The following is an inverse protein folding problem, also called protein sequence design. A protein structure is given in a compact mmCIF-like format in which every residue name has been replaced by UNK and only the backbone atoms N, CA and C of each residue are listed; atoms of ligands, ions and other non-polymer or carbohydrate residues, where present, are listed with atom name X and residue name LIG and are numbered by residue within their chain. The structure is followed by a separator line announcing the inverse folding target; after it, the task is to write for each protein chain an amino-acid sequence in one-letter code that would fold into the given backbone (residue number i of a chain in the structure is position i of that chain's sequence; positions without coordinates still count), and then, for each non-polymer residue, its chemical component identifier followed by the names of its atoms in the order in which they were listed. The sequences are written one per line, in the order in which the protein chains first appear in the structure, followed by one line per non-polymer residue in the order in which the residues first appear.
data_IF_946298464113
#
_entry.id   IF_946298464113
#
_cell.length_a   1.000
_cell.length_b   1.000
_cell.length_c   1.000
_cell.angle_alpha   90.00
_cell.angle_beta   90.00
_cell.angle_gamma   90.00
#
_symmetry.space_group_name_H-M   'P 1'
#
loop_
_entity.id
_entity.type
_entity.pdbx_description
1 polymer ?
#
# COMPACT_ATOMS: atom_id res chain seq x y z
N UNK A 1 -28.34 -71.74 35.79
CA UNK A 1 -27.85 -70.99 36.36
C UNK A 1 -28.52 -70.32 37.79
N UNK A 2 -27.87 -70.27 38.81
CA UNK A 2 -28.91 -69.55 39.68
C UNK A 2 -28.58 -68.34 39.92
N UNK A 3 -29.72 -67.52 39.37
CA UNK A 3 -29.74 -65.81 40.30
C UNK A 3 -29.23 -66.14 41.27
N UNK A 4 -28.22 -65.42 41.86
CA UNK A 4 -27.76 -65.17 43.28
C UNK A 4 -28.74 -63.66 43.44
N UNK A 5 -29.07 -63.61 44.32
CA UNK A 5 -29.87 -62.26 44.96
C UNK A 5 -28.94 -61.40 45.33
N UNK A 6 -27.51 -61.47 45.30
CA UNK A 6 -26.78 -60.46 45.91
C UNK A 6 -25.37 -59.77 44.69
N UNK A 7 -25.57 -60.18 43.18
CA UNK A 7 -25.05 -59.39 42.19
C UNK A 7 -25.40 -58.11 42.01
N UNK A 8 -26.67 -57.48 42.32
CA UNK A 8 -27.16 -55.96 42.07
C UNK A 8 -26.38 -55.42 43.47
N UNK A 9 -24.94 -55.17 42.49
CA UNK A 9 -24.16 -53.71 43.47
C UNK A 9 -24.91 -52.33 42.57
N UNK A 10 -25.62 -51.88 43.46
CA UNK A 10 -25.92 -50.31 43.03
C UNK A 10 -25.09 -49.75 42.66
N UNK A 11 -23.54 -49.76 43.21
CA UNK A 11 -22.74 -48.91 43.61
C UNK A 11 -21.70 -48.72 42.02
N UNK A 12 -21.85 -49.08 40.99
CA UNK A 12 -21.32 -49.21 39.26
C UNK A 12 -22.05 -48.01 38.70
N UNK A 13 -23.32 -48.58 38.54
CA UNK A 13 -24.63 -47.97 37.85
C UNK A 13 -24.51 -46.44 38.89
N UNK A 14 -24.66 -46.34 39.89
CA UNK A 14 -24.82 -44.83 41.15
C UNK A 14 -23.21 -43.81 40.77
N UNK A 15 -22.40 -44.78 40.59
CA UNK A 15 -21.20 -43.68 39.97
C UNK A 15 -21.18 -43.02 39.07
N UNK A 16 -21.36 -44.01 37.93
CA UNK A 16 -22.01 -43.74 36.60
C UNK A 16 -22.70 -42.05 36.52
N UNK A 17 -24.26 -42.85 37.70
CA UNK A 17 -24.87 -41.28 37.29
C UNK A 17 -24.49 -40.23 37.50
N UNK A 18 -23.49 -40.11 38.80
CA UNK A 18 -22.48 -38.93 39.60
C UNK A 18 -21.91 -38.62 38.41
N UNK A 19 -20.86 -39.31 37.56
CA UNK A 19 -20.32 -38.87 36.58
C UNK A 19 -20.62 -38.42 35.91
N UNK A 20 -21.86 -38.70 34.90
CA UNK A 20 -22.83 -38.09 33.90
C UNK A 20 -22.95 -37.14 34.30
N UNK A 21 -23.97 -36.79 35.39
CA UNK A 21 -24.27 -35.34 36.60
C UNK A 21 -23.26 -34.33 36.09
N UNK A 22 -21.78 -34.41 36.21
CA UNK A 22 -20.64 -33.71 36.72
C UNK A 22 -20.59 -33.19 35.12
N UNK A 23 -20.35 -34.54 34.27
CA UNK A 23 -19.49 -33.97 32.68
C UNK A 23 -21.08 -33.00 32.08
N UNK A 24 -21.90 -33.49 32.07
CA UNK A 24 -23.22 -32.77 31.80
C UNK A 24 -23.60 -30.80 32.16
N UNK A 25 -23.28 -30.68 33.63
CA UNK A 25 -22.46 -29.41 34.37
C UNK A 25 -21.16 -28.79 33.71
N UNK A 26 -20.23 -29.89 33.14
CA UNK A 26 -19.19 -28.83 32.85
C UNK A 26 -18.82 -27.95 31.48
N UNK A 27 -18.54 -26.84 32.06
CA UNK A 27 -18.05 -25.35 30.95
C UNK A 27 -17.52 -26.28 30.25
N UNK A 28 -17.13 -25.98 28.72
CA UNK A 28 -16.92 -25.88 27.98
C UNK A 28 -16.32 -24.76 27.34
N UNK A 29 -15.44 -24.84 26.74
CA UNK A 29 -14.51 -23.64 26.21
C UNK A 29 -14.09 -23.49 24.73
N UNK A 30 -14.71 -23.64 23.55
CA UNK A 30 -14.29 -24.03 21.86
C UNK A 30 -14.28 -22.67 21.35
N UNK A 31 -13.26 -22.56 20.18
CA UNK A 31 -12.69 -21.61 19.12
C UNK A 31 -13.04 -21.82 18.02
N UNK A 32 -13.72 -23.40 17.62
CA UNK A 32 -13.81 -23.87 16.00
C UNK A 32 -15.23 -24.71 16.13
N UNK A 33 -15.38 -24.62 14.56
CA UNK A 33 -16.99 -25.18 14.25
C UNK A 33 -16.91 -26.21 14.92
N UNK A 34 -15.78 -26.78 14.13
CA UNK A 34 -14.91 -28.65 14.27
C UNK A 34 -14.89 -29.34 15.93
N UNK A 35 -14.68 -28.23 16.83
CA UNK A 35 -14.66 -28.65 18.22
C UNK A 35 -15.97 -28.79 19.31
N UNK A 36 -17.06 -27.58 18.65
CA UNK A 36 -18.25 -27.69 19.11
C UNK A 36 -19.11 -29.21 18.24
N UNK A 37 -18.60 -29.14 16.80
CA UNK A 37 -19.41 -30.41 16.29
C UNK A 37 -19.14 -31.87 16.69
N UNK A 38 -17.59 -32.01 17.09
CA UNK A 38 -17.39 -32.77 18.01
C UNK A 38 -18.00 -32.88 19.21
N UNK A 39 -18.12 -32.00 19.69
CA UNK A 39 -18.96 -32.24 21.82
C UNK A 39 -20.58 -32.23 21.04
N UNK A 40 -21.25 -31.82 20.20
CA UNK A 40 -22.68 -32.29 19.75
C UNK A 40 -22.84 -34.29 19.44
N UNK A 41 -21.86 -34.10 19.16
CA UNK A 41 -21.85 -35.62 18.42
C UNK A 41 -21.55 -36.57 19.55
N UNK A 42 -20.71 -36.04 20.61
CA UNK A 42 -20.23 -36.88 21.73
C UNK A 42 -21.51 -37.12 22.46
N UNK A 43 -21.80 -35.88 22.87
CA UNK A 43 -23.87 -35.82 23.31
C UNK A 43 -24.84 -36.38 22.93
N UNK A 44 -25.05 -36.32 21.70
CA UNK A 44 -25.85 -37.44 20.59
C UNK A 44 -25.85 -39.17 20.93
N UNK A 45 -24.39 -39.42 21.19
CA UNK A 45 -23.78 -40.41 20.96
C UNK A 45 -24.12 -40.99 22.33
N UNK A 46 -24.04 -40.24 23.47
CA UNK A 46 -24.24 -40.53 24.74
C UNK A 46 -25.75 -40.66 25.27
N UNK A 47 -26.76 -39.76 24.57
CA UNK A 47 -27.90 -40.18 24.44
C UNK A 47 -28.34 -41.07 23.90
N UNK A 48 -27.75 -41.73 22.79
CA UNK A 48 -28.32 -43.57 22.78
C UNK A 48 -28.21 -44.27 23.46
N UNK A 49 -26.96 -44.03 24.77
CA UNK A 49 -26.44 -44.91 25.80
C UNK A 49 -28.04 -44.87 26.83
N UNK A 50 -28.60 -43.89 26.98
CA UNK A 50 -30.03 -43.66 27.52
C UNK A 50 -30.90 -45.13 28.15
N UNK A 51 -31.33 -45.02 26.97
CA UNK A 51 -31.95 -46.48 26.37
C UNK A 51 -31.72 -47.75 27.39
N UNK A 52 -30.39 -47.66 27.40
CA UNK A 52 -29.89 -48.95 27.88
C UNK A 52 -29.32 -48.56 29.26
N UNK A 53 -29.35 -47.31 29.98
CA UNK A 53 -29.21 -47.31 31.11
C UNK A 53 -30.51 -47.34 32.24
N UNK A 54 -31.27 -46.49 31.02
CA UNK A 54 -32.80 -46.45 31.96
C UNK A 54 -33.23 -47.77 32.06
N UNK A 55 -32.77 -49.03 31.16
CA UNK A 55 -33.27 -50.62 31.49
C UNK A 55 -32.76 -51.18 32.73
N UNK A 56 -31.33 -50.59 32.71
CA UNK A 56 -30.24 -51.07 33.90
C UNK A 56 -31.14 -50.96 35.23
N UNK A 57 -32.01 -49.11 35.48
CA UNK A 57 -32.40 -48.25 36.76
C UNK A 57 -33.75 -49.41 36.49
N UNK A 58 -34.54 -49.73 35.75
CA UNK A 58 -35.43 -50.38 35.81
C UNK A 58 -35.77 -51.54 36.26
N UNK A 59 -34.49 -52.87 36.04
CA UNK A 59 -34.13 -53.82 36.51
C UNK A 59 -33.83 -53.76 37.93
N UNK A 60 -32.94 -52.99 38.35
CA UNK A 60 -32.47 -52.77 39.61
C UNK A 60 -33.82 -52.31 40.72
N UNK A 61 -34.67 -51.94 39.98
CA UNK A 61 -35.81 -51.34 40.90
C UNK A 61 -36.93 -52.44 41.10
N UNK A 62 -36.94 -53.16 39.70
CA UNK A 62 -37.99 -54.10 39.45
C UNK A 62 -37.66 -55.54 40.58
N UNK A 63 -36.13 -55.44 40.96
CA UNK A 63 -35.58 -56.77 41.80
C UNK A 63 -36.08 -56.53 43.31
N UNK A 64 -35.44 -54.94 43.82
CA UNK A 64 -35.80 -54.73 44.59
C UNK A 64 -37.00 -54.99 45.30
N UNK A 65 -38.17 -54.69 43.91
CA UNK A 65 -39.65 -54.76 44.05
C UNK A 65 -40.13 -56.48 44.68
N UNK A 66 -39.50 -56.93 43.72
CA UNK A 66 -39.92 -58.36 43.81
C UNK A 66 -38.94 -59.24 45.32
N UNK A 67 -38.18 -58.58 45.87
CA UNK A 67 -37.74 -58.85 47.40
C UNK A 67 -38.66 -58.70 48.13
N UNK A 68 -39.24 -57.12 48.18
CA UNK A 68 -40.22 -56.45 48.93
C UNK A 68 -41.68 -57.23 48.76
N UNK A 69 -42.23 -58.38 47.75
CA UNK A 69 -43.27 -58.84 47.69
C UNK A 69 -42.29 -60.54 48.01
N UNK A 70 -41.10 -60.92 48.20
CA UNK A 70 -41.03 -62.26 48.88
C UNK A 70 -41.05 -61.86 50.52
N UNK A 71 -41.13 -61.02 50.61
CA UNK A 71 -41.14 -60.67 52.34
C UNK A 71 -42.27 -60.64 52.99
N UNK A 72 -43.53 -59.69 51.82
CA UNK A 72 -44.66 -60.07 52.10
C UNK A 72 -45.30 -61.22 51.84
N UNK A 73 -45.79 -61.73 51.10
CA UNK A 73 -46.02 -63.09 51.06
C UNK A 73 -45.69 -64.18 51.93
N UNK A 74 -44.56 -63.98 52.31
CA UNK A 74 -43.66 -65.27 53.48
C UNK A 74 -44.16 -64.66 55.00
N UNK A 75 -44.62 -63.54 55.03
CA UNK A 75 -44.96 -62.85 56.43
C UNK A 75 -43.36 -62.53 57.25
N UNK A 76 -42.48 -62.65 56.59
CA UNK A 76 -40.91 -62.06 57.52
C UNK A 76 -40.77 -60.56 57.63
N UNK A 77 -39.96 -60.98 58.89
CA UNK A 77 -39.85 -59.49 59.52
C UNK A 77 -39.48 -58.14 58.64
N UNK A 78 -40.25 -57.31 58.86
CA UNK A 78 -39.65 -56.18 58.22
C UNK A 78 -38.51 -55.32 57.81
N UNK A 79 -37.26 -56.40 58.93
CA UNK A 79 -35.86 -55.85 59.49
C UNK A 79 -35.50 -55.85 58.08
N UNK A 80 -35.90 -57.11 57.09
CA UNK A 80 -35.32 -57.48 56.26
C UNK A 80 -34.91 -57.03 55.08
N UNK A 81 -36.14 -55.91 55.10
CA UNK A 81 -36.29 -54.93 54.08
C UNK A 81 -35.10 -53.76 53.64
N UNK A 82 -33.92 -53.60 54.84
CA UNK A 82 -32.86 -53.10 54.91
C UNK A 82 -31.84 -53.82 54.17
N UNK A 83 -31.88 -53.21 53.39
CA UNK A 83 -30.32 -53.66 52.42
C UNK A 83 -29.29 -53.67 52.93
N UNK A 84 -28.18 -54.65 53.83
CA UNK A 84 -27.16 -54.88 54.67
C UNK A 84 -25.78 -54.54 53.70
N UNK A 85 -25.98 -54.69 52.59
CA UNK A 85 -24.32 -54.59 51.62
C UNK A 85 -24.77 -53.05 50.44
N UNK A 86 -25.50 -52.60 51.03
CA UNK A 86 -25.73 -51.41 50.20
C UNK A 86 -26.85 -50.08 51.04
N UNK A 87 -26.08 -48.79 51.13
CA UNK A 87 -26.61 -47.28 51.70
C UNK A 87 -27.25 -46.97 50.48
N UNK A 88 -27.57 -47.09 49.46
CA UNK A 88 -28.09 -46.89 48.24
C UNK A 88 -29.66 -46.71 47.85
N UNK A 89 -30.53 -46.17 48.51
CA UNK A 89 -32.25 -46.57 47.87
C UNK A 89 -32.38 -46.27 46.69
N UNK A 90 -33.30 -47.22 46.26
CA UNK A 90 -34.13 -47.02 44.82
C UNK A 90 -34.61 -45.49 44.86
N UNK A 91 -35.30 -45.27 45.56
CA UNK A 91 -35.66 -43.53 45.37
C UNK A 91 -34.58 -42.65 45.01
N UNK A 92 -32.93 -43.17 46.39
CA UNK A 92 -31.66 -42.05 45.36
C UNK A 92 -31.61 -41.96 43.92
N UNK A 93 -31.09 -43.53 43.48
CA UNK A 93 -31.36 -43.90 41.94
C UNK A 93 -31.98 -43.09 41.38
N UNK A 94 -33.42 -42.81 41.31
CA UNK A 94 -34.35 -42.44 40.64
C UNK A 94 -34.58 -41.04 40.75
N UNK A 95 -34.32 -40.14 41.87
CA UNK A 95 -33.78 -38.95 41.79
C UNK A 95 -32.77 -38.32 41.29
N UNK A 96 -31.64 -39.27 41.26
CA UNK A 96 -30.52 -38.89 40.45
C UNK A 96 -30.37 -39.15 39.21
N UNK A 97 -31.40 -40.09 38.94
CA UNK A 97 -31.55 -40.14 37.50
C UNK A 97 -32.61 -39.13 36.73
N UNK A 98 -33.43 -38.60 37.34
CA UNK A 98 -34.33 -37.62 37.04
C UNK A 98 -33.71 -36.37 36.84
N UNK A 99 -32.68 -36.16 37.78
CA UNK A 99 -31.64 -35.29 38.14
C UNK A 99 -30.78 -35.09 36.74
N UNK A 100 -30.19 -36.30 36.42
CA UNK A 100 -29.46 -35.96 35.48
C UNK A 100 -30.21 -35.41 34.23
N UNK A 101 -31.13 -36.65 33.75
CA UNK A 101 -32.07 -36.43 32.29
C UNK A 101 -32.66 -35.02 32.31
N UNK A 102 -33.01 -34.03 33.68
CA UNK A 102 -33.32 -32.87 33.14
C UNK A 102 -32.40 -31.85 32.48
N UNK A 103 -31.02 -32.35 33.05
CA UNK A 103 -29.81 -31.58 32.35
C UNK A 103 -29.64 -31.72 31.27
N UNK A 104 -30.33 -32.98 30.49
CA UNK A 104 -29.92 -33.27 29.13
C UNK A 104 -30.24 -31.97 28.00
N UNK A 105 -31.48 -31.36 28.38
CA UNK A 105 -32.12 -30.55 27.37
C UNK A 105 -31.63 -29.02 27.75
N UNK A 106 -30.47 -29.01 28.71
CA UNK A 106 -29.90 -27.84 29.03
C UNK A 106 -28.76 -28.07 28.25
N UNK A 107 -28.18 -29.15 28.23
CA UNK A 107 -26.70 -28.92 27.48
C UNK A 107 -27.18 -29.02 25.88
N UNK A 108 -28.11 -29.68 25.19
CA UNK A 108 -28.46 -29.90 23.86
C UNK A 108 -28.94 -28.06 23.90
N UNK A 109 -29.19 -27.55 24.47
CA UNK A 109 -29.36 -26.02 24.05
C UNK A 109 -28.11 -25.09 24.23
N UNK A 110 -27.28 -25.19 25.39
CA UNK A 110 -25.80 -24.57 25.26
C UNK A 110 -25.52 -25.56 24.06
N UNK A 111 -25.17 -26.26 23.31
CA UNK A 111 -24.25 -26.71 22.71
C UNK A 111 -24.58 -26.38 21.34
N UNK A 112 -26.03 -26.29 20.80
CA UNK A 112 -26.42 -25.55 19.69
C UNK A 112 -26.13 -24.14 19.97
N UNK A 113 -26.38 -23.24 20.68
CA UNK A 113 -25.81 -21.82 21.05
C UNK A 113 -25.08 -21.19 20.73
N UNK A 114 -24.05 -22.68 21.55
CA UNK A 114 -22.43 -22.34 21.14
C UNK A 114 -22.18 -22.20 19.44
N UNK A 115 -22.97 -23.72 18.78
CA UNK A 115 -22.84 -23.85 17.57
C UNK A 115 -22.97 -23.00 16.46
N UNK A 116 -24.18 -22.11 16.99
CA UNK A 116 -24.40 -20.69 16.04
C UNK A 116 -23.74 -19.84 16.08
N UNK A 117 -22.83 -19.28 17.41
CA UNK A 117 -22.16 -18.20 17.57
C UNK A 117 -20.86 -18.54 16.94
N UNK A 118 -20.33 -19.95 16.77
CA UNK A 118 -18.91 -20.57 16.33
C UNK A 118 -19.17 -20.22 15.04
N UNK A 119 -20.20 -20.58 14.23
CA UNK A 119 -20.76 -20.40 12.76
C UNK A 119 -20.97 -18.99 12.27
N UNK A 120 -21.10 -18.23 13.10
CA UNK A 120 -21.63 -16.32 12.63
C UNK A 120 -20.14 -15.94 12.83
N UNK A 121 -19.16 -16.30 14.05
CA UNK A 121 -17.36 -15.72 13.80
C UNK A 121 -17.03 -16.14 12.82
N UNK A 122 -16.95 -17.75 12.20
CA UNK A 122 -16.23 -18.25 11.07
C UNK A 122 -16.83 -17.81 9.87
N UNK A 123 -18.02 -17.28 9.54
CA UNK A 123 -18.42 -16.59 8.77
C UNK A 123 -17.59 -15.33 8.42
N UNK A 124 -17.18 -14.13 9.40
CA UNK A 124 -17.36 -13.04 9.64
C UNK A 124 -15.52 -13.24 9.65
N UNK A 125 -14.92 -14.30 10.00
CA UNK A 125 -13.62 -14.37 9.42
C UNK A 125 -13.07 -14.72 8.07
N UNK A 126 -14.04 -15.69 7.59
CA UNK A 126 -14.34 -15.89 6.62
C UNK A 126 -14.08 -14.82 5.39
N UNK A 127 -15.36 -14.02 5.76
CA UNK A 127 -15.36 -12.33 4.96
C UNK A 127 -14.48 -11.65 5.40
N UNK A 128 -13.88 -11.12 6.35
CA UNK A 128 -12.50 -10.46 6.27
C UNK A 128 -11.59 -10.95 5.43
N UNK A 129 -11.42 -12.30 5.58
CA UNK A 129 -10.09 -13.25 4.71
C UNK A 129 -10.88 -12.71 3.58
N UNK A 130 -11.49 -13.14 3.03
CA UNK A 130 -11.43 -13.25 1.61
C UNK A 130 -11.02 -11.49 1.08
N UNK A 131 -11.36 -10.59 1.70
CA UNK A 131 -11.52 -9.08 1.03
C UNK A 131 -10.02 -8.94 1.95
N UNK A 132 -9.32 -9.56 2.29
CA UNK A 132 -8.33 -9.36 3.09
C UNK A 132 -7.12 -9.78 1.89
N UNK A 133 -7.47 -11.12 1.85
CA UNK A 133 -6.76 -11.93 0.71
C UNK A 133 -6.56 -11.27 -0.51
N UNK A 134 -7.40 -10.44 -0.93
CA UNK A 134 -7.62 -9.80 -2.02
C UNK A 134 -7.05 -8.48 -2.08
N UNK A 135 -7.12 -7.71 -1.37
CA UNK A 135 -6.07 -6.06 -0.98
C UNK A 135 -5.23 -6.45 -0.86
N UNK A 136 -4.75 -7.15 0.59
CA UNK A 136 -3.08 -7.21 0.62
C UNK A 136 -2.21 -7.49 -0.19
N UNK A 137 -2.30 -8.57 -1.24
CA UNK A 137 -1.18 -8.34 -2.15
C UNK A 137 -1.53 -7.23 -3.55
N UNK A 138 -2.63 -7.07 -3.77
CA UNK A 138 -2.69 -5.56 -3.95
C UNK A 138 -1.90 -4.31 -3.97
N UNK A 139 -1.69 -4.18 -2.23
CA UNK A 139 -1.22 -3.13 -1.54
C UNK A 139 0.49 -3.34 -1.72
N UNK A 140 0.80 -4.45 -1.44
CA UNK A 140 2.56 -4.52 -1.73
C UNK A 140 3.11 -4.85 -3.41
N UNK A 141 2.36 -5.06 -4.15
CA UNK A 141 2.57 -4.72 -5.47
C UNK A 141 2.48 -3.45 -6.35
N UNK A 142 1.41 -3.00 -5.41
CA UNK A 142 1.46 -1.07 -5.96
C UNK A 142 2.29 -0.15 -4.91
N UNK A 143 2.90 -0.69 -3.76
CA UNK A 143 4.33 -0.48 -3.30
C UNK A 143 5.75 -0.29 -4.12
N UNK A 144 6.20 -1.87 -4.23
CA UNK A 144 6.69 -1.78 -5.65
C UNK A 144 6.48 -0.87 -6.83
N UNK A 145 5.40 -1.03 -7.28
CA UNK A 145 5.41 -0.42 -8.36
C UNK A 145 5.31 1.09 -8.24
N UNK A 146 5.04 1.69 -7.69
CA UNK A 146 5.13 3.22 -7.14
C UNK A 146 6.87 3.05 -7.07
N UNK A 147 7.83 2.16 -6.44
CA UNK A 147 9.23 2.64 -6.19
C UNK A 147 9.50 2.43 -7.54
N UNK A 148 9.28 1.25 -8.74
CA UNK A 148 9.56 1.06 -9.43
C UNK A 148 9.51 2.16 -10.25
N UNK A 149 8.65 2.66 -10.53
CA UNK A 149 8.33 4.15 -11.58
C UNK A 149 9.60 5.38 -11.16
N UNK A 150 9.57 5.37 -10.00
CA UNK A 150 10.44 6.61 -9.86
C UNK A 150 11.66 6.61 -9.77
N UNK A 151 12.07 5.06 -10.23
CA UNK A 151 13.80 4.88 -10.32
C UNK A 151 13.89 4.96 -11.68
N UNK A 152 12.79 4.29 -12.12
CA UNK A 152 13.24 3.85 -14.03
C UNK A 152 13.57 5.27 -14.68
N UNK A 153 14.83 5.29 -14.57
CA UNK A 153 15.36 6.77 -15.64
C UNK A 153 14.93 6.69 -17.09
N UNK A 154 14.52 5.41 -17.73
CA UNK A 154 13.95 5.00 -18.98
C UNK A 154 12.53 5.79 -19.26
N UNK A 155 11.37 5.79 -18.30
CA UNK A 155 10.10 6.66 -18.50
C UNK A 155 10.49 7.80 -18.85
N UNK A 156 9.70 8.30 -19.58
CA UNK A 156 9.44 9.89 -18.98
C UNK A 156 8.44 10.71 -18.48
N UNK A 157 9.46 11.82 -17.96
CA UNK A 157 8.51 11.95 -16.69
C UNK A 157 7.24 12.24 -16.60
N UNK A 158 6.48 12.41 -17.65
CA UNK A 158 4.69 12.33 -18.16
C UNK A 158 4.06 10.92 -18.39
N UNK A 159 4.96 9.91 -18.66
CA UNK A 159 4.86 8.70 -18.51
C UNK A 159 4.91 8.36 -16.73
N UNK A 160 5.70 8.56 -16.05
CA UNK A 160 5.65 8.50 -14.57
C UNK A 160 4.25 9.08 -13.67
N UNK A 161 4.10 10.14 -14.76
CA UNK A 161 2.79 10.92 -13.86
C UNK A 161 1.87 10.54 -14.00
N UNK A 162 1.54 10.41 -15.79
CA UNK A 162 0.22 9.32 -15.75
C UNK A 162 -0.07 7.98 -14.89
N UNK A 163 0.64 7.09 -14.88
CA UNK A 163 1.18 5.62 -14.33
C UNK A 163 0.79 5.81 -12.84
N UNK A 164 0.97 7.13 -11.85
CA UNK A 164 0.88 7.30 -10.45
C UNK A 164 -0.36 7.84 -10.63
N UNK A 165 -1.28 8.40 -11.39
CA UNK A 165 -2.70 8.73 -11.42
C UNK A 165 -3.33 8.00 -11.39
N UNK A 166 -3.13 6.81 -12.61
CA UNK A 166 -3.97 5.83 -12.46
C UNK A 166 -3.73 4.71 -11.52
N UNK A 167 -2.55 4.69 -10.60
CA UNK A 167 -2.23 4.15 -9.53
C UNK A 167 -3.37 4.97 -8.43
N UNK A 168 -3.20 5.93 -8.07
CA UNK A 168 -4.03 6.76 -7.41
C UNK A 168 -5.90 6.56 -7.43
N UNK A 169 -5.87 6.74 -8.96
CA UNK A 169 -7.67 6.56 -9.35
C UNK A 169 -8.04 4.92 -8.97
N UNK A 170 -7.26 4.18 -8.98
CA UNK A 170 -7.47 2.43 -8.54
C UNK A 170 -7.16 2.44 -7.36
N UNK A 171 -6.67 3.09 -6.27
CA UNK A 171 -6.98 3.22 -5.07
C UNK A 171 -8.01 3.82 -4.55
N UNK A 172 -8.25 5.06 -5.43
CA UNK A 172 -9.72 5.55 -4.46
C UNK A 172 -10.79 4.39 -4.90
N UNK A 173 -10.75 3.57 -5.58
CA UNK A 173 -12.24 2.63 -5.81
C UNK A 173 -12.11 1.60 -4.61
N UNK A 174 -10.71 1.54 -3.94
CA UNK A 174 -10.79 0.53 -2.59
C UNK A 174 -11.38 0.94 -1.34
N UNK A 175 -11.48 2.29 -1.40
CA UNK A 175 -11.88 2.99 -0.13
C UNK A 175 -13.35 2.67 0.47
N UNK A 176 -14.37 1.70 -0.50
CA UNK A 176 -15.39 1.08 -0.12
C UNK A 176 -14.58 -0.41 0.38
N UNK A 177 -13.58 -1.28 -0.13
CA UNK A 177 -13.74 -2.11 0.84
C UNK A 177 -12.80 -1.80 2.01
N UNK A 178 -12.11 -0.92 2.30
CA UNK A 178 -11.45 -0.61 3.77
C UNK A 178 -12.77 -0.29 4.15
N UNK A 179 -13.64 0.73 4.00
CA UNK A 179 -14.77 0.89 5.26
C UNK A 179 -15.14 -0.72 5.11
N UNK A 180 -15.08 -1.38 4.69
CA UNK A 180 -16.20 -2.69 4.94
C UNK A 180 -14.94 -3.46 5.81
N UNK A 181 -13.82 -3.91 5.02
CA UNK A 181 -12.67 -4.39 6.19
C UNK A 181 -12.83 -4.10 7.98
N UNK A 182 -13.20 -2.55 7.96
CA UNK A 182 -13.17 -1.94 9.45
C UNK A 182 -14.23 -2.28 10.16
N UNK A 183 -15.49 -2.21 8.97
CA UNK A 183 -16.94 -3.08 9.85
C UNK A 183 -16.80 -4.64 10.20
N UNK A 184 -16.01 -5.02 9.33
CA UNK A 184 -15.89 -6.43 9.65
C UNK A 184 -14.87 -6.90 10.83
N UNK A 185 -13.49 -5.97 11.20
CA UNK A 185 -12.96 -6.34 11.94
C UNK A 185 -13.45 -5.63 13.40
N UNK A 186 -14.47 -4.61 13.50
CA UNK A 186 -15.24 -4.41 14.68
C UNK A 186 -16.17 -5.36 15.04
N UNK A 187 -16.87 -6.25 13.78
CA UNK A 187 -17.44 -7.39 14.25
C UNK A 187 -16.58 -8.36 15.03
N UNK A 188 -15.34 -8.56 15.08
CA UNK A 188 -14.23 -9.76 14.88
C UNK A 188 -14.16 -9.30 16.52
N UNK A 189 -13.91 -7.77 16.79
CA UNK A 189 -13.32 -7.33 18.23
C UNK A 189 -14.44 -8.00 19.01
N UNK A 190 -15.82 -7.36 18.13
CA UNK A 190 -17.31 -7.45 19.14
C UNK A 190 -17.34 -8.83 19.72
N UNK A 191 -17.05 -10.03 18.81
CA UNK A 191 -16.76 -10.97 18.95
C UNK A 191 -16.13 -11.76 19.60
N UNK A 192 -15.56 -11.08 20.54
CA UNK A 192 -13.61 -11.36 20.94
C UNK A 192 -12.82 -12.22 20.10
N UNK A 193 -13.39 -12.38 18.88
CA UNK A 193 -12.00 -13.54 18.01
C UNK A 193 -10.68 -12.59 17.47
N UNK A 194 -9.69 -13.40 18.26
CA UNK A 194 -8.57 -13.38 18.32
C UNK A 194 -7.65 -13.08 17.50
N UNK A 195 -7.98 -14.57 16.42
CA UNK A 195 -7.56 -15.20 15.24
C UNK A 195 -8.45 -15.50 14.26
N UNK A 196 -7.65 -15.32 13.23
CA UNK A 196 -8.30 -15.88 11.60
C UNK A 196 -7.89 -16.83 10.93
N UNK A 197 -7.96 -17.93 10.82
CA UNK A 197 -7.22 -18.75 10.62
C UNK A 197 -6.99 -18.90 8.80
N UNK A 198 -8.18 -17.54 8.43
CA UNK A 198 -8.32 -17.71 6.55
C UNK A 198 -6.98 -17.21 6.19
N UNK A 199 -6.66 -15.64 6.83
CA UNK A 199 -5.76 -14.76 6.53
C UNK A 199 -4.56 -14.37 6.93
N UNK A 200 -3.23 -14.50 6.56
CA UNK A 200 -2.20 -13.88 7.41
C UNK A 200 -2.12 -11.91 7.70
N UNK A 201 -3.12 -11.72 6.79
CA UNK A 201 -3.41 -10.17 6.52
C UNK A 201 -3.95 -10.01 8.16
N UNK A 202 -3.64 -9.08 8.47
CA UNK A 202 -4.16 -8.01 9.74
C UNK A 202 -5.09 -6.59 9.64
N UNK A 203 -5.75 -6.20 10.26
CA UNK A 203 -6.26 -4.70 9.54
C UNK A 203 -5.20 -3.62 9.92
N UNK A 204 -4.35 -3.91 11.13
CA UNK A 204 -3.51 -2.74 11.34
C UNK A 204 -2.79 -2.96 9.72
N UNK A 205 -1.99 -4.61 9.95
CA UNK A 205 -1.18 -4.64 8.21
C UNK A 205 -1.43 -3.63 7.13
N UNK A 206 -2.94 -3.83 7.25
CA UNK A 206 -3.97 -3.25 5.76
C UNK A 206 -3.73 -1.82 6.04
N UNK A 207 -3.94 -1.93 6.99
CA UNK A 207 -4.59 -0.07 7.42
C UNK A 207 -2.95 0.72 7.09
N UNK A 208 -1.98 0.37 7.72
CA UNK A 208 -0.26 0.47 7.67
C UNK A 208 -0.06 0.78 5.81
N UNK A 209 -0.46 -0.11 5.37
CA UNK A 209 0.12 -0.35 4.16
C UNK A 209 -0.84 0.25 3.12
N UNK A 210 -1.89 0.45 3.41
CA UNK A 210 -2.73 1.76 2.33
C UNK A 210 -2.55 2.97 2.85
N UNK A 211 -2.24 3.46 3.96
CA UNK A 211 -1.61 5.03 4.34
C UNK A 211 -0.25 4.95 3.48
N UNK A 212 0.71 4.12 3.58
CA UNK A 212 1.99 4.18 2.94
C UNK A 212 1.75 4.43 1.69
N UNK A 213 1.12 3.53 0.84
CA UNK A 213 1.12 3.60 -0.36
C UNK A 213 0.04 4.81 -0.77
N UNK A 214 -0.75 5.67 0.10
CA UNK A 214 -1.04 6.69 -0.25
C UNK A 214 -0.11 7.85 -0.05
N UNK A 215 0.80 7.76 0.69
CA UNK A 215 1.64 8.93 1.43
C UNK A 215 2.87 8.75 -0.08
N UNK A 216 3.18 7.29 -0.39
CA UNK A 216 4.18 7.55 -1.17
C UNK A 216 3.29 7.88 -2.80
N UNK A 217 2.44 7.78 -3.24
CA UNK A 217 1.78 8.02 -4.34
C UNK A 217 2.03 9.76 -4.88
N UNK A 218 1.43 10.27 -3.40
CA UNK A 218 1.56 11.63 -3.36
C UNK A 218 2.70 12.38 -3.34
N UNK A 219 3.89 11.63 -2.64
CA UNK A 219 5.25 12.07 -2.11
C UNK A 219 5.92 11.83 -3.83
N UNK A 220 5.53 10.92 -4.61
CA UNK A 220 6.29 10.87 -5.80
C UNK A 220 5.62 11.78 -7.03
N UNK A 221 4.09 11.80 -7.17
CA UNK A 221 3.74 12.58 -7.78
C UNK A 221 4.21 14.06 -7.38
N UNK A 222 4.29 14.60 -6.18
CA UNK A 222 4.91 16.21 -6.33
C UNK A 222 6.47 15.84 -6.33
N UNK A 223 7.25 15.00 -5.94
CA UNK A 223 8.87 14.79 -6.83
C UNK A 223 8.80 14.58 -8.01
N UNK A 224 8.24 14.46 -8.85
CA UNK A 224 8.17 13.94 -10.84
C UNK A 224 7.64 15.55 -11.14
N UNK A 225 6.69 16.30 -10.22
CA UNK A 225 6.29 17.72 -10.65
C UNK A 225 7.11 18.60 -10.80
N UNK A 226 7.97 18.49 -9.78
CA UNK A 226 9.17 19.22 -9.18
C UNK A 226 10.32 18.67 -10.33
N UNK A 227 10.74 17.66 -10.95
CA UNK A 227 11.69 17.10 -11.80
C UNK A 227 11.49 17.84 -13.39
N UNK A 228 9.71 17.85 -13.49
CA UNK A 228 9.32 18.51 -14.83
C UNK A 228 9.30 20.09 -14.50
N UNK A 229 9.03 20.10 -13.91
CA UNK A 229 8.97 21.77 -13.48
C UNK A 229 10.90 22.33 -13.70
N UNK A 230 11.61 21.76 -12.91
CA UNK A 230 13.24 21.72 -13.67
C UNK A 230 13.72 21.26 -14.34
N UNK A 231 12.65 20.44 -15.47
CA UNK A 231 13.68 20.05 -16.78
C UNK A 231 12.79 21.43 -17.85
N UNK A 232 11.57 21.68 -17.52
CA UNK A 232 11.36 22.66 -18.21
C UNK A 232 12.11 23.98 -18.29
N UNK A 233 12.67 24.22 -17.13
CA UNK A 233 13.82 24.92 -17.48
C UNK A 233 15.54 25.17 -17.68
N UNK A 234 15.43 23.46 -18.31
CA UNK A 234 16.66 23.25 -18.74
C UNK A 234 17.88 24.08 -18.99
N UNK A 235 18.68 24.27 -18.83
CA UNK A 235 19.78 25.58 -19.30
C UNK A 235 20.20 26.47 -18.70
N UNK A 236 18.92 26.95 -17.80
CA UNK A 236 18.63 27.86 -16.95
C UNK A 236 19.05 28.22 -15.65
N UNK A 237 20.37 28.93 -15.21
CA UNK A 237 20.68 29.28 -13.72
C UNK A 237 19.71 29.55 -13.09
N UNK A 238 19.94 29.40 -11.69
CA UNK A 238 19.05 29.32 -10.24
C UNK A 238 18.83 31.40 -10.31
N UNK A 239 20.37 31.71 -10.68
CA UNK A 239 20.28 33.25 -10.57
C UNK A 239 19.53 33.90 -12.02
N UNK A 240 19.66 33.34 -13.15
CA UNK A 240 18.90 33.63 -14.50
C UNK A 240 17.75 33.10 -14.30
N UNK A 241 17.06 32.38 -13.22
CA UNK A 241 15.56 32.14 -13.14
C UNK A 241 15.07 33.59 -12.20
N UNK A 242 15.74 33.90 -11.59
CA UNK A 242 15.46 35.09 -10.07
C UNK A 242 15.76 36.03 -11.21
N UNK A 243 16.18 36.50 -11.85
CA UNK A 243 16.38 37.48 -12.41
C UNK A 243 15.22 38.30 -13.25
N UNK A 244 14.48 36.85 -14.39
CA UNK A 244 13.30 36.90 -14.98
C UNK A 244 12.22 36.72 -13.87
N UNK A 245 12.07 36.26 -13.08
CA UNK A 245 11.35 36.47 -12.10
C UNK A 245 11.13 37.87 -11.46
N UNK A 246 11.87 38.24 -11.45
CA UNK A 246 12.32 40.13 -10.23
C UNK A 246 11.91 41.24 -11.90
N UNK A 247 12.10 40.57 -12.88
CA UNK A 247 11.97 41.42 -14.41
C UNK A 247 10.14 41.32 -14.54
N UNK A 248 9.96 39.91 -14.70
CA UNK A 248 8.65 39.62 -15.51
C UNK A 248 7.71 40.30 -13.77
N UNK A 249 7.85 40.31 -12.65
CA UNK A 249 7.16 40.76 -11.68
C UNK A 249 6.94 42.23 -11.49
N UNK A 250 8.63 42.82 -12.38
CA UNK A 250 8.46 44.71 -12.36
C UNK A 250 7.45 44.82 -13.40
N UNK A 251 6.94 44.18 -14.38
CA UNK A 251 6.25 44.60 -14.98
C UNK A 251 4.26 44.01 -15.22
N UNK A 252 4.57 42.80 -14.63
CA UNK A 252 2.97 42.91 -14.02
C UNK A 252 2.45 43.84 -13.21
N UNK A 253 2.11 44.82 -13.49
CA UNK A 253 1.99 46.17 -12.27
C UNK A 253 1.00 45.20 -11.35
N UNK A 254 -0.28 44.55 -12.20
CA UNK A 254 -1.55 43.77 -11.36
C UNK A 254 -1.04 42.35 -11.01
N UNK A 255 -0.02 42.20 -10.72
CA UNK A 255 0.13 40.54 -10.57
C UNK A 255 -0.73 39.06 -10.71
N UNK A 256 -1.25 39.87 -12.25
CA UNK A 256 -1.94 38.92 -12.52
C UNK A 256 -1.14 37.56 -13.15
N UNK A 257 -0.26 37.88 -13.41
CA UNK A 257 1.24 36.33 -13.55
C UNK A 257 1.13 36.59 -14.80
N UNK A 258 0.66 37.36 -15.99
CA UNK A 258 0.04 37.62 -17.01
C UNK A 258 0.70 39.39 -17.84
N UNK A 259 1.93 39.44 -18.87
CA UNK A 259 2.23 40.07 -19.42
C UNK A 259 1.31 40.80 -20.43
N UNK A 260 0.87 42.14 -21.33
CA UNK A 260 0.38 42.55 -22.57
C UNK A 260 1.51 42.37 -23.41
N UNK A 261 1.29 42.41 -24.55
CA UNK A 261 2.39 42.88 -25.73
C UNK A 261 3.58 43.45 -25.47
N UNK A 262 2.82 45.14 -24.80
CA UNK A 262 3.25 46.28 -24.91
C UNK A 262 4.70 45.65 -22.93
N UNK A 263 3.68 45.36 -22.00
CA UNK A 263 4.57 44.81 -20.94
C UNK A 263 5.53 44.21 -21.09
N UNK A 264 5.50 42.97 -21.94
CA UNK A 264 5.94 41.78 -22.68
C UNK A 264 7.33 41.96 -23.28
N UNK A 265 6.98 43.27 -23.86
CA UNK A 265 7.83 43.97 -24.98
C UNK A 265 9.29 44.62 -24.08
N UNK A 266 9.11 45.54 -23.13
CA UNK A 266 9.61 46.11 -22.02
C UNK A 266 10.53 45.24 -21.12
N UNK A 267 9.91 44.05 -20.54
CA UNK A 267 10.40 42.76 -20.01
C UNK A 267 11.10 42.34 -20.86
N UNK A 268 11.66 42.06 -22.15
CA UNK A 268 12.48 41.39 -23.11
C UNK A 268 13.47 42.56 -22.73
N UNK A 269 13.18 43.84 -23.35
CA UNK A 269 14.24 45.00 -23.58
C UNK A 269 14.91 44.90 -22.33
N UNK A 270 14.47 45.44 -20.88
CA UNK A 270 15.49 45.26 -19.31
C UNK A 270 15.96 44.07 -19.17
N UNK A 271 16.40 42.52 -19.98
CA UNK A 271 16.34 41.42 -19.73
C UNK A 271 17.98 41.59 -20.89
N UNK A 272 17.94 43.11 -21.40
CA UNK A 272 18.95 42.71 -22.73
C UNK A 272 18.64 42.41 -24.08
N UNK A 273 17.73 42.00 -24.46
CA UNK A 273 16.85 41.98 -25.86
C UNK A 273 16.95 43.33 -26.56
N UNK A 274 17.51 43.50 -27.80
CA UNK A 274 17.79 44.38 -28.75
C UNK A 274 16.27 44.60 -29.10
N UNK A 275 15.56 45.30 -29.53
CA UNK A 275 14.31 45.43 -30.33
C UNK A 275 14.43 46.61 -30.84
N UNK A 276 14.70 47.04 -32.06
CA UNK A 276 15.06 48.01 -32.63
C UNK A 276 13.43 48.66 -32.74
N UNK A 277 13.13 50.30 -32.80
CA UNK A 277 11.87 50.74 -33.52
C UNK A 277 11.59 51.27 -34.78
N UNK A 278 12.02 49.76 -35.63
CA UNK A 278 11.98 50.56 -36.72
C UNK A 278 11.19 48.89 -37.32
N UNK A 279 10.32 48.76 -38.33
CA UNK A 279 9.74 47.97 -38.92
C UNK A 279 10.62 46.24 -39.21
N UNK A 280 11.77 46.03 -38.97
CA UNK A 280 12.19 45.45 -38.77
C UNK A 280 11.95 44.29 -37.26
N UNK A 281 12.64 45.39 -36.40
CA UNK A 281 12.02 44.97 -34.81
C UNK A 281 11.06 44.53 -34.69
N UNK A 282 9.54 45.25 -34.92
CA UNK A 282 8.18 44.55 -35.04
C UNK A 282 7.92 43.61 -35.69
N UNK A 283 8.70 43.06 -36.94
CA UNK A 283 8.54 41.56 -37.37
C UNK A 283 9.33 40.81 -36.68
N UNK A 284 10.60 40.88 -35.96
CA UNK A 284 10.96 39.91 -35.12
C UNK A 284 10.43 39.98 -33.76
N UNK A 285 9.71 41.07 -33.06
CA UNK A 285 9.09 41.08 -31.93
C UNK A 285 7.72 39.76 -32.43
N UNK A 286 6.89 39.98 -33.33
CA UNK A 286 5.63 39.41 -33.74
C UNK A 286 6.21 37.88 -34.18
N UNK A 287 7.18 37.69 -34.39
CA UNK A 287 7.96 36.24 -34.26
C UNK A 287 8.16 35.77 -32.96
N UNK A 288 8.66 36.30 -32.34
CA UNK A 288 8.70 35.99 -30.54
C UNK A 288 7.18 35.94 -30.20
N UNK A 289 6.30 37.02 -30.18
CA UNK A 289 5.08 36.42 -29.82
C UNK A 289 4.45 35.27 -30.45
N UNK A 290 4.60 35.09 -31.37
CA UNK A 290 4.13 33.99 -32.33
C UNK A 290 4.73 32.57 -31.38
N UNK A 291 5.93 32.57 -30.81
CA UNK A 291 6.21 31.21 -30.57
C UNK A 291 6.13 31.80 -28.35
N UNK A 292 6.01 32.49 -28.12
CA UNK A 292 5.42 32.50 -26.50
C UNK A 292 3.17 32.34 -26.66
N UNK A 293 3.42 33.10 -27.58
CA UNK A 293 1.44 33.13 -27.78
C UNK A 293 1.16 31.99 -28.63
N UNK A 294 0.89 31.04 -29.11
CA UNK A 294 0.53 30.40 -30.30
C UNK A 294 -0.67 30.37 -30.51
N UNK A 295 -1.78 30.73 -29.66
CA UNK A 295 -3.50 30.89 -29.41
C UNK A 295 -3.74 32.12 -29.61
N UNK A 296 -2.79 32.92 -29.50
CA UNK A 296 -3.27 34.81 -30.15
C UNK A 296 -4.04 34.80 -28.85
N UNK A 297 -4.20 34.56 -27.54
CA UNK A 297 -4.68 34.86 -26.35
C UNK A 297 -4.57 36.42 -26.18
N UNK A 298 -3.11 37.10 -26.59
CA UNK A 298 -3.19 38.31 -26.09
C UNK A 298 -2.34 39.04 -24.78
N UNK A 299 -1.73 37.82 -24.29
CA UNK A 299 -1.27 38.12 -22.90
C UNK A 299 -0.15 36.84 -22.72
N UNK A 300 1.46 36.76 -22.34
CA UNK A 300 1.90 36.24 -22.03
C UNK A 300 2.17 35.57 -20.99
N UNK A 301 2.22 34.08 -20.30
CA UNK A 301 2.14 33.95 -19.00
C UNK A 301 3.71 33.44 -18.36
N UNK A 302 4.54 33.53 -16.97
CA UNK A 302 5.66 33.26 -16.75
C UNK A 302 6.06 31.92 -17.46
N UNK A 303 5.10 31.49 -17.68
CA UNK A 303 5.65 29.78 -17.77
C UNK A 303 6.13 29.83 -19.60
N UNK A 304 5.53 30.35 -20.32
CA UNK A 304 5.74 30.52 -21.62
C UNK A 304 7.18 31.05 -22.23
N UNK A 305 7.02 32.12 -21.04
CA UNK A 305 8.08 33.75 -20.75
C UNK A 305 9.08 32.58 -20.43
N UNK A 306 9.14 31.91 -19.65
CA UNK A 306 10.15 31.06 -18.84
C UNK A 306 11.04 29.90 -20.03
N UNK A 307 10.20 28.75 -20.70
CA UNK A 307 10.34 28.43 -21.52
C UNK A 307 10.76 29.11 -22.95
N UNK A 308 10.79 30.03 -23.30
CA UNK A 308 11.25 30.94 -24.57
C UNK A 308 12.58 31.48 -23.92
N UNK A 309 13.33 31.78 -22.64
CA UNK A 309 14.22 32.17 -22.25
C UNK A 309 15.15 30.62 -22.48
N UNK A 310 14.57 29.89 -21.47
CA UNK A 310 15.34 28.40 -21.55
C UNK A 310 15.77 28.07 -23.58
N UNK A 311 14.62 28.26 -24.10
CA UNK A 311 15.32 28.23 -25.69
C UNK A 311 16.15 28.98 -25.95
N UNK A 312 16.25 30.07 -26.11
CA UNK A 312 17.61 31.34 -25.88
C UNK A 312 18.87 30.88 -25.42
N UNK A 313 18.49 30.44 -23.82
CA UNK A 313 20.20 30.59 -23.68
C UNK A 313 20.75 28.10 -23.70
N UNK A 314 19.78 27.30 -24.58
CA UNK A 314 19.84 26.71 -24.67
C UNK A 314 20.33 26.96 -26.06
N UNK A 315 19.95 28.35 -27.15
CA UNK A 315 20.75 28.66 -28.25
C UNK A 315 21.88 29.29 -28.10
N UNK A 316 22.76 29.51 -27.28
CA UNK A 316 24.14 29.84 -27.01
C UNK A 316 25.12 28.80 -27.53
N UNK A 317 26.00 29.61 -28.47
CA UNK A 317 26.82 28.57 -28.93
C UNK A 317 27.38 27.36 -27.50
N UNK A 318 27.16 26.34 -27.67
CA UNK A 318 28.18 25.59 -26.43
C UNK A 318 29.44 25.69 -26.86
N UNK A 319 30.66 25.24 -25.94
CA UNK A 319 31.51 25.24 -26.20
C UNK A 319 32.07 23.86 -27.38
N UNK A 320 31.43 23.05 -27.44
CA UNK A 320 31.64 21.80 -28.47
C UNK A 320 30.81 22.62 -29.71
N UNK A 321 30.35 22.88 -29.75
CA UNK A 321 29.61 23.84 -30.99
C UNK A 321 30.89 24.56 -31.43
N UNK A 322 31.39 25.53 -30.42
CA UNK A 322 32.56 26.57 -30.73
C UNK A 322 34.09 25.58 -31.19
N UNK A 323 33.75 24.85 -30.69
CA UNK A 323 35.42 24.22 -30.68
C UNK A 323 34.95 23.10 -32.32
N UNK A 324 33.57 22.48 -32.94
CA UNK A 324 33.69 22.25 -33.74
C UNK A 324 33.71 23.10 -34.89
N UNK A 325 33.62 24.03 -35.32
CA UNK A 325 33.72 25.27 -36.27
C UNK A 325 35.11 25.65 -36.34
N UNK A 326 35.64 25.66 -34.92
CA UNK A 326 37.32 26.04 -35.03
C UNK A 326 37.74 24.47 -35.84
N UNK A 327 37.18 23.19 -35.59
CA UNK A 327 37.47 21.99 -36.21
C UNK A 327 37.48 22.04 -37.78
N UNK A 328 36.41 22.56 -38.57
CA UNK A 328 35.78 22.38 -39.63
C UNK A 328 37.23 23.49 -40.42
N UNK A 329 37.34 24.87 -39.71
CA UNK A 329 37.89 25.91 -40.06
C UNK A 329 39.42 25.41 -40.24
N UNK A 330 39.86 24.81 -39.11
CA UNK A 330 41.51 24.16 -38.91
C UNK A 330 41.28 22.58 -40.25
N UNK A 331 40.47 21.87 -40.83
CA UNK A 331 40.24 21.32 -42.17
C UNK A 331 40.26 19.70 -40.93
N UNK A 332 39.64 19.90 -40.18
CA UNK A 332 39.84 18.55 -38.77
C UNK A 332 41.11 18.02 -38.24
N UNK A 333 42.34 18.97 -38.12
CA UNK A 333 43.31 18.86 -37.32
C UNK A 333 42.84 19.65 -36.05
N UNK A 334 43.30 18.90 -34.79
CA UNK A 334 43.30 19.60 -33.36
C UNK A 334 43.80 20.55 -32.82
N UNK A 335 44.46 21.25 -34.20
CA UNK A 335 45.20 22.81 -34.23
C UNK A 335 44.37 23.35 -35.09
N UNK A 336 44.85 25.03 -34.96
CA UNK A 336 44.53 25.72 -36.07
C UNK A 336 45.83 26.59 -36.39
N UNK A 337 45.85 27.44 -37.29
CA UNK A 337 46.98 28.14 -37.80
C UNK A 337 46.83 29.52 -37.99
N UNK A 338 47.45 30.15 -37.44
CA UNK A 338 47.65 31.71 -38.02
C UNK A 338 47.25 32.24 -38.97
N UNK A 339 47.82 31.38 -40.22
CA UNK A 339 47.09 31.54 -41.59
C UNK A 339 46.01 31.17 -41.90
N UNK A 340 45.57 30.41 -41.18
CA UNK A 340 44.32 29.45 -41.14
C UNK A 340 42.89 30.54 -40.90
N UNK A 341 43.39 30.97 -39.52
CA UNK A 341 42.65 31.84 -39.02
C UNK A 341 42.45 33.60 -40.29
N UNK A 342 43.44 34.00 -40.55
CA UNK A 342 43.46 35.10 -40.73
C UNK A 342 42.75 34.91 -42.70
N UNK A 343 42.89 33.84 -42.82
CA UNK A 343 42.28 33.36 -44.39
C UNK A 343 40.67 33.13 -44.48
N UNK A 344 40.40 32.89 -43.15
CA UNK A 344 38.83 32.57 -42.84
C UNK A 344 37.85 33.28 -42.14
N UNK A 345 38.96 34.05 -41.41
CA UNK A 345 38.20 35.26 -40.54
C UNK A 345 38.01 36.27 -41.31
N UNK A 346 37.48 37.90 -40.65
CA UNK A 346 37.79 38.86 -40.64
C UNK A 346 39.06 39.37 -40.00
N UNK A 347 40.03 40.11 -40.78
CA UNK A 347 41.06 40.19 -39.88
C UNK A 347 41.50 41.06 -38.89
N UNK A 348 40.23 41.88 -38.31
CA UNK A 348 40.06 41.82 -36.37
C UNK A 348 39.86 40.86 -36.00
N UNK A 349 38.83 39.92 -36.53
CA UNK A 349 38.58 38.93 -35.36
C UNK A 349 39.78 37.77 -35.74
N UNK A 350 40.50 37.56 -36.89
CA UNK A 350 41.54 36.37 -36.82
C UNK A 350 42.44 37.59 -35.76
N UNK A 351 42.77 38.48 -36.16
CA UNK A 351 44.31 39.04 -34.81
C UNK A 351 43.75 38.87 -33.66
N UNK A 352 42.11 39.00 -32.75
CA UNK A 352 41.71 38.46 -31.83
C UNK A 352 41.77 37.05 -31.26
N UNK A 353 41.77 36.17 -31.93
CA UNK A 353 41.86 34.81 -31.78
C UNK A 353 43.27 34.55 -31.87
N UNK A 354 44.12 35.18 -32.88
CA UNK A 354 45.74 34.89 -32.12
C UNK A 354 46.41 35.35 -31.01
N UNK A 355 45.43 36.80 -30.50
CA UNK A 355 46.34 37.08 -29.55
C UNK A 355 45.89 36.24 -27.94
N UNK A 356 44.65 35.73 -28.59
CA UNK A 356 44.22 34.74 -26.97
C UNK A 356 44.33 33.64 -26.97
N UNK A 357 44.56 32.70 -27.66
CA UNK A 357 44.38 31.66 -28.03
C UNK A 357 45.94 31.02 -27.59
N UNK A 358 46.41 30.14 -26.67
CA UNK A 358 47.60 29.25 -26.68
C UNK A 358 48.12 28.78 -27.52
N UNK A 359 49.61 28.77 -27.64
CA UNK A 359 50.00 27.66 -28.15
C UNK A 359 50.05 26.47 -28.09
N UNK A 360 49.62 24.95 -29.63
CA UNK A 360 49.30 24.00 -29.21
C UNK A 360 50.89 23.11 -29.23
N UNK A 361 50.66 22.44 -28.37
CA UNK A 361 51.84 21.45 -27.92
C UNK A 361 51.71 20.20 -28.20
N UNK A 362 50.63 19.88 -28.49
CA UNK A 362 50.12 17.88 -28.93
C UNK A 362 51.29 17.32 -30.07
N UNK A 363 50.90 15.84 -30.29
CA UNK A 363 51.78 15.19 -31.17
C UNK A 363 51.09 15.61 -32.78
N UNK A 364 51.93 16.08 -33.47
CA UNK A 364 51.36 16.62 -34.93
C UNK A 364 52.11 17.61 -35.21
N UNK A 365 52.62 18.65 -34.69
CA UNK A 365 52.90 19.76 -34.48
C UNK A 365 54.55 20.03 -35.61
N UNK A 366 54.61 20.28 -36.64
CA UNK A 366 55.68 19.71 -37.67
C UNK A 366 56.53 21.81 -37.72
N UNK A 367 55.50 22.67 -37.63
CA UNK A 367 55.92 24.21 -37.71
C UNK A 367 55.09 24.64 -36.66
N UNK A 368 56.30 25.74 -35.97
CA UNK A 368 55.88 26.58 -35.08
C UNK A 368 54.87 27.87 -35.46
N UNK A 369 53.21 27.36 -35.32
CA UNK A 369 52.71 28.15 -35.64
C UNK A 369 51.32 27.59 -35.03
N UNK A 370 50.72 26.80 -34.30
CA UNK A 370 49.82 25.74 -34.20
C UNK A 370 49.20 26.54 -33.00
N UNK A 371 47.61 26.62 -32.70
CA UNK A 371 47.05 27.33 -31.98
C UNK A 371 45.97 26.64 -31.55
N UNK A 372 45.63 26.55 -30.06
CA UNK A 372 44.89 25.41 -29.50
C UNK A 372 43.84 26.52 -29.11
N UNK A 373 42.80 26.09 -30.10
CA UNK A 373 41.32 26.17 -30.08
C UNK A 373 39.76 25.80 -29.18
N UNK A 374 41.04 24.88 -28.69
CA UNK A 374 39.80 23.68 -27.40
C UNK A 374 40.29 24.65 -26.29
N UNK A 375 41.34 24.70 -26.07
CA UNK A 375 41.30 25.66 -24.35
C UNK A 375 41.15 27.08 -24.87
N UNK A 376 41.00 27.72 -25.98
CA UNK A 376 40.25 29.13 -25.90
C UNK A 376 38.76 28.99 -26.18
N UNK A 377 38.31 27.85 -26.39
CA UNK A 377 36.44 27.63 -26.47
C UNK A 377 36.33 27.85 -25.14
N UNK A 378 37.02 26.79 -24.53
CA UNK A 378 36.71 26.33 -23.40
C UNK A 378 37.34 27.54 -22.29
N UNK A 379 37.85 29.02 -22.17
CA UNK A 379 38.22 29.94 -21.69
C UNK A 379 37.19 30.73 -22.07
N UNK A 380 36.63 30.57 -22.88
CA UNK A 380 35.41 32.18 -23.41
C UNK A 380 34.40 31.83 -22.98
N UNK A 381 33.92 30.68 -22.62
CA UNK A 381 32.61 29.80 -21.80
C UNK A 381 32.82 29.82 -20.09
N UNK A 382 34.16 29.32 -19.60
CA UNK A 382 34.87 29.16 -18.83
C UNK A 382 34.98 29.76 -17.67
N UNK A 383 34.83 31.44 -18.01
CA UNK A 383 34.52 32.72 -17.27
C UNK A 383 33.26 32.67 -16.72
N UNK A 384 32.53 32.29 -16.87
CA UNK A 384 31.07 32.46 -16.36
C UNK A 384 30.64 31.91 -15.36
N UNK A 385 32.11 30.78 -14.46
CA UNK A 385 31.79 30.40 -13.30
C UNK A 385 32.86 30.38 -12.10
N UNK A 386 33.02 31.84 -11.36
CA UNK A 386 33.47 32.09 -10.00
C UNK A 386 32.47 33.28 -9.79
#
# INVERSE_FOLDING_TARGET
MKVNPLDINPYPFNNWLEQVHEDLQDMFIVNKVEDVMSLINGHENFKKTLPAAQKELNDIITEVEQVKKLIKSHNLSSELLKNPYTMIDCSTLQNRWDAMYSLISGRDDALHQELIKQQENDKVNTQFAQLANRFGPYLEHNLETVHSIITNQKLSLEDQSQRLNKIEEDLEGWKSTITELEKLHQKQQEFLITHNPHTRYTMETLRVGWEQLKTNIKRSQNEIENRITANDYRGVTEQQIEECRRCFNHFDKHRTRRLDPLDFRACLVSLGFTIPNSSQGEADFMRIMKTVDPHCTGYVTFDAFMQFMSQQTMGADTVEQMVNSFRTLAGDTPYITTEQLKRELEPELADYCINRMKAYNGPGVANGGALDYTSFAASLYGESEL
#
